data_IF_073642596668
#
_entry.id   IF_073642596668
#
_cell.length_a   1.000
_cell.length_b   1.000
_cell.length_c   1.000
_cell.angle_alpha   90.00
_cell.angle_beta   90.00
_cell.angle_gamma   90.00
#
_symmetry.space_group_name_H-M   'P 1'
#
loop_
_entity.id
_entity.type
_entity.pdbx_description
1 polymer ?
#
# COMPACT_ATOMS: atom_id res chain seq x y z
N UNK A 1 -12.70 -0.40 -5.34
CA UNK A 1 -11.94 -0.12 -4.83
C UNK A 1 -10.89 -0.51 -5.93
N UNK A 2 -9.30 -0.18 -5.60
CA UNK A 2 -8.30 -0.55 -7.01
C UNK A 2 -7.09 -1.46 -5.97
N UNK A 3 -6.35 -2.22 -6.34
CA UNK A 3 -5.86 -3.03 -6.29
C UNK A 3 -4.73 -3.23 -7.16
N UNK A 4 -3.44 -3.51 -6.53
CA UNK A 4 -2.15 -3.25 -7.29
C UNK A 4 -2.20 -4.84 -8.36
N UNK A 5 -1.69 -5.06 -9.19
CA UNK A 5 -1.79 -5.47 -9.97
C UNK A 5 -0.62 -6.86 -9.46
N UNK A 6 -1.46 -7.74 -10.08
CA UNK A 6 -0.89 -9.43 -9.37
C UNK A 6 0.29 -9.81 -10.16
N UNK A 7 0.99 -9.08 -10.82
CA UNK A 7 2.18 -9.32 -11.28
C UNK A 7 3.48 -9.45 -10.44
N UNK A 8 3.60 -9.15 -9.12
CA UNK A 8 4.78 -8.66 -8.12
C UNK A 8 5.31 -10.56 -7.42
N UNK A 9 4.83 -11.44 -8.01
CA UNK A 9 4.95 -12.37 -7.77
C UNK A 9 3.40 -13.29 -6.94
N UNK A 10 4.16 -14.48 -6.38
CA UNK A 10 2.85 -15.46 -5.58
C UNK A 10 3.22 -15.10 -4.26
N UNK A 11 2.06 -14.82 -3.66
CA UNK A 11 2.29 -15.20 -2.04
C UNK A 11 1.80 -16.57 -1.54
N UNK A 12 2.32 -17.16 -0.39
CA UNK A 12 2.80 -17.89 0.34
C UNK A 12 1.22 -17.37 1.38
N UNK A 13 0.27 -17.93 1.55
CA UNK A 13 -0.85 -17.30 2.34
C UNK A 13 -1.09 -18.08 3.80
N UNK A 14 0.06 -19.01 3.98
CA UNK A 14 0.18 -19.38 5.32
C UNK A 14 0.80 -18.27 6.22
N UNK A 15 1.60 -17.86 5.61
CA UNK A 15 2.43 -16.74 6.50
C UNK A 15 2.95 -15.88 5.40
N UNK A 16 2.50 -14.18 6.21
CA UNK A 16 2.54 -13.07 5.09
C UNK A 16 2.55 -11.72 6.30
N UNK A 17 3.29 -10.57 5.95
CA UNK A 17 3.18 -9.42 6.52
C UNK A 17 2.18 -8.70 5.85
N UNK A 18 0.74 -7.76 6.79
CA UNK A 18 0.31 -6.98 6.39
C UNK A 18 0.46 -5.81 6.95
N UNK A 19 0.08 -4.84 6.65
CA UNK A 19 0.00 -3.42 7.56
C UNK A 19 -1.11 -2.13 6.72
N UNK A 20 -1.45 -1.94 7.74
CA UNK A 20 -2.76 -0.91 7.53
C UNK A 20 -2.31 0.34 7.92
N UNK A 21 -2.46 1.36 7.05
CA UNK A 21 -2.43 2.88 7.36
C UNK A 21 -3.28 3.60 7.31
N UNK A 22 -4.73 4.16 8.46
CA UNK A 22 -5.41 5.37 8.21
C UNK A 22 -5.19 6.49 7.91
N UNK A 23 -5.67 7.65 7.18
CA UNK A 23 -5.23 8.03 6.34
C UNK A 23 -6.58 9.46 6.31
N UNK A 24 -6.62 10.49 5.82
CA UNK A 24 -7.06 11.38 6.01
C UNK A 24 -6.62 12.17 4.15
N UNK A 25 -7.47 13.26 3.56
CA UNK A 25 -7.25 13.44 2.06
C UNK A 25 -6.90 14.80 2.98
N UNK A 26 -5.85 15.37 2.40
CA UNK A 26 -5.42 17.05 2.83
C UNK A 26 -6.67 17.57 2.02
N UNK A 27 -6.13 19.13 2.87
CA UNK A 27 -7.39 19.92 1.95
C UNK A 27 -7.30 20.56 0.82
N UNK A 28 -8.59 20.21 -0.04
CA UNK A 28 -8.55 20.61 -1.73
C UNK A 28 -8.16 18.93 -2.57
N UNK A 29 -7.99 18.08 -1.50
CA UNK A 29 -7.55 16.79 -2.12
C UNK A 29 -8.80 16.19 -2.04
N UNK A 30 -8.43 15.10 -2.70
CA UNK A 30 -9.47 13.57 -2.97
C UNK A 30 -9.32 12.43 -3.66
N UNK A 31 -10.49 11.42 -4.05
CA UNK A 31 -10.39 10.22 -4.91
C UNK A 31 -9.04 10.78 -6.21
N UNK A 32 -9.71 11.59 -7.23
CA UNK A 32 -9.32 12.14 -8.05
C UNK A 32 -7.96 12.20 -8.34
N UNK A 33 -7.29 12.90 -7.30
CA UNK A 33 -5.62 13.17 -6.84
C UNK A 33 -5.22 11.97 -6.11
N UNK A 34 -5.50 10.93 -5.57
CA UNK A 34 -5.41 9.75 -4.90
C UNK A 34 -5.29 8.93 -6.46
N UNK A 35 -5.96 9.03 -7.08
CA UNK A 35 -6.34 7.75 -7.98
C UNK A 35 -4.43 8.02 -9.22
N UNK A 36 -4.30 9.48 -9.35
CA UNK A 36 -3.30 10.07 -9.97
C UNK A 36 -2.17 9.21 -9.92
N UNK A 37 -1.87 9.92 -8.03
CA UNK A 37 -1.04 9.36 -7.48
C UNK A 37 -0.53 7.71 -7.92
N UNK A 38 -1.79 7.15 -7.37
CA UNK A 38 -1.68 5.65 -7.62
C UNK A 38 -1.12 5.13 -8.82
N UNK A 39 -1.60 5.56 -10.00
CA UNK A 39 -1.31 5.26 -11.46
C UNK A 39 0.70 5.52 -11.82
N UNK A 40 0.74 6.54 -11.19
CA UNK A 40 2.50 6.96 -11.04
C UNK A 40 2.99 5.68 -10.09
N UNK A 41 2.25 5.21 -9.12
CA UNK A 41 3.01 4.18 -8.15
C UNK A 41 3.04 2.72 -8.84
N UNK A 42 1.97 2.46 -9.53
CA UNK A 42 1.94 1.49 -10.39
C UNK A 42 2.82 1.21 -11.70
N UNK A 43 2.83 1.88 -12.20
CA UNK A 43 3.90 2.10 -13.11
C UNK A 43 5.39 1.98 -12.74
N UNK A 44 5.59 2.62 -11.64
CA UNK A 44 6.79 2.58 -10.84
C UNK A 44 6.86 0.84 -10.73
N UNK A 45 6.20 0.69 -9.93
CA UNK A 45 5.59 -1.15 -9.36
C UNK A 45 6.29 -2.32 -10.41
N UNK A 46 5.99 -2.28 -11.89
CA UNK A 46 6.22 -2.90 -13.03
C UNK A 46 7.51 -2.47 -13.83
N UNK A 47 7.99 -1.23 -12.94
CA UNK A 47 9.39 -0.45 -13.99
C UNK A 47 10.64 -1.54 -13.67
N UNK A 48 11.72 -1.33 -14.08
CA UNK A 48 12.82 -1.57 -13.86
C UNK A 48 13.33 -1.34 -12.68
N UNK A 49 13.53 0.11 -12.26
CA UNK A 49 13.58 0.66 -11.11
C UNK A 49 13.01 0.27 -9.57
N UNK A 50 12.44 -0.44 -9.68
CA UNK A 50 11.62 -1.52 -9.06
C UNK A 50 12.22 -3.10 -8.69
N UNK A 51 13.52 -2.88 -8.28
CA UNK A 51 14.79 -4.26 -8.11
C UNK A 51 14.29 -5.17 -7.05
N UNK A 52 12.79 -5.18 -6.39
CA UNK A 52 12.61 -6.08 -5.73
C UNK A 52 11.57 -7.28 -5.73
N UNK A 53 12.19 -8.22 -6.30
CA UNK A 53 11.92 -9.50 -6.81
C UNK A 53 10.99 -10.59 -5.39
N UNK A 54 9.95 -9.55 -4.90
CA UNK A 54 9.09 -10.58 -3.90
C UNK A 54 7.51 -10.01 -4.30
N UNK A 55 6.76 -10.90 -3.69
CA UNK A 55 5.32 -10.82 -3.58
C UNK A 55 4.86 -9.29 -3.11
N UNK A 56 4.15 -8.85 -3.77
CA UNK A 56 3.66 -7.43 -3.08
C UNK A 56 2.34 -7.17 -3.95
N UNK A 57 1.40 -6.65 -2.73
CA UNK A 57 0.10 -6.14 -3.18
C UNK A 57 -0.52 -5.35 -2.28
N UNK A 58 -1.79 -4.38 -2.73
CA UNK A 58 -1.73 -3.34 -1.94
C UNK A 58 -3.38 -3.23 -1.95
N UNK A 59 -4.52 -2.69 -1.39
CA UNK A 59 -5.82 -2.65 -1.26
C UNK A 59 -5.76 -0.92 -0.18
N UNK A 60 -6.99 -0.51 -0.94
CA UNK A 60 -7.16 1.14 -0.15
C UNK A 60 -8.77 0.87 -0.36
N UNK A 61 -9.43 0.78 1.15
CA UNK A 61 -10.64 0.49 1.72
C UNK A 61 -11.20 1.95 1.83
N UNK A 62 -12.24 2.19 1.29
CA UNK A 62 -13.36 3.11 1.88
C UNK A 62 -13.94 2.83 3.03
N UNK A 63 -14.42 3.83 3.78
CA UNK A 63 -15.47 2.82 5.27
C UNK A 63 -16.75 3.13 4.06
N UNK A 64 -17.89 2.46 4.66
CA UNK A 64 -19.11 2.39 4.17
C UNK A 64 -20.05 2.72 5.43
N UNK A 65 -19.42 3.79 5.71
CA UNK A 65 -20.54 4.05 7.14
C UNK A 65 -19.88 5.36 7.25
N UNK A 66 -20.58 6.00 8.05
CA UNK A 66 -19.67 7.57 8.14
C UNK A 66 -19.08 8.02 9.65
N UNK A 67 -18.06 8.19 9.26
CA UNK A 67 -16.48 8.75 9.85
C UNK A 67 -15.77 10.05 10.10
N UNK A 68 -15.73 10.64 11.10
CA UNK A 68 -14.65 11.95 10.92
C UNK A 68 -13.33 11.52 11.39
N UNK A 69 -13.05 9.89 11.38
CA UNK A 69 -11.82 9.54 11.36
C UNK A 69 -10.91 9.56 10.83
N UNK A 70 -11.17 8.65 9.13
CA UNK A 70 -10.26 8.68 8.36
C UNK A 70 -11.13 8.65 7.49
N UNK A 71 -10.57 8.89 6.33
CA UNK A 71 -10.89 9.22 4.57
C UNK A 71 -11.24 7.61 3.90
N UNK A 72 -9.93 6.91 4.25
CA UNK A 72 -9.45 5.53 3.94
C UNK A 72 -8.56 4.82 4.61
N UNK A 73 -8.48 3.26 4.31
CA UNK A 73 -7.19 2.41 5.35
C UNK A 73 -6.49 2.21 3.79
N UNK A 74 -5.28 2.14 4.33
CA UNK A 74 -4.21 1.61 2.78
C UNK A 74 -3.49 0.24 3.66
N UNK A 75 -3.95 -0.84 2.93
CA UNK A 75 -3.23 -1.60 3.27
C UNK A 75 -2.38 -2.39 2.55
N UNK A 76 -0.68 -2.69 2.91
CA UNK A 76 0.04 -3.34 2.56
C UNK A 76 0.74 -4.75 2.72
N UNK A 77 0.63 -5.39 1.62
CA UNK A 77 0.35 -7.44 1.67
C UNK A 77 2.14 -7.15 0.88
N UNK A 78 2.82 -8.26 2.03
CA UNK A 78 4.53 -8.38 1.62
C UNK A 78 4.39 -9.97 2.25
N UNK A 79 5.51 -10.52 1.74
CA UNK A 79 5.59 -12.07 1.87
C UNK A 79 6.32 -12.29 3.59
N UNK A 80 7.01 -11.05 4.40
CA UNK A 80 7.39 -11.13 5.39
C UNK A 80 7.87 -9.74 5.83
N UNK A 81 8.17 -9.44 7.15
CA UNK A 81 8.31 -8.72 7.77
C UNK A 81 9.88 -8.27 6.99
N UNK A 82 10.62 -8.46 6.74
CA UNK A 82 11.50 -8.41 6.06
C UNK A 82 11.45 -7.65 4.95
N UNK A 83 10.65 -8.62 4.10
CA UNK A 83 10.53 -8.11 2.99
C UNK A 83 9.53 -6.64 2.19
N UNK A 84 9.00 -6.52 3.62
CA UNK A 84 8.25 -5.14 3.80
C UNK A 84 8.81 -3.97 4.16
N UNK A 85 10.24 -4.13 4.41
CA UNK A 85 11.23 -3.56 5.06
C UNK A 85 12.09 -2.69 3.94
N UNK A 86 12.73 -4.46 3.26
CA UNK A 86 13.01 -3.90 2.08
C UNK A 86 12.50 -3.29 1.22
N UNK A 87 11.13 -3.80 0.82
CA UNK A 87 10.33 -2.82 -0.74
C UNK A 87 10.01 -0.97 0.21
N UNK A 88 9.90 -0.96 1.31
CA UNK A 88 9.48 0.62 2.04
C UNK A 88 10.98 1.09 1.42
N UNK A 89 12.29 0.24 1.65
CA UNK A 89 13.71 1.26 1.91
C UNK A 89 14.00 1.40 -0.16
N UNK A 90 13.52 0.26 -0.80
CA UNK A 90 13.77 0.16 -2.53
C UNK A 90 12.73 1.58 -2.73
N UNK A 91 11.90 1.51 -2.29
CA UNK A 91 10.58 2.37 -2.96
C UNK A 91 11.15 3.99 -2.71
N UNK A 92 11.57 3.87 -1.32
CA UNK A 92 12.16 5.74 -1.03
C UNK A 92 13.90 5.90 -1.76
N UNK A 93 14.02 4.98 -1.98
CA UNK A 93 15.12 5.11 -2.55
C UNK A 93 15.01 5.24 -4.53
N UNK A 94 14.54 4.81 -4.82
CA UNK A 94 13.65 4.68 -6.24
C UNK A 94 13.08 5.78 -6.71
N UNK A 95 12.01 6.17 -5.88
CA UNK A 95 10.29 6.53 -6.01
C UNK A 95 9.95 7.71 -5.13
N UNK A 96 11.49 8.30 -4.61
CA UNK A 96 10.73 9.34 -3.48
C UNK A 96 9.47 10.68 -3.91
N UNK A 97 9.98 10.80 -5.35
CA UNK A 97 8.56 11.72 -5.65
C UNK A 97 7.74 11.34 -5.61
N UNK A 98 7.13 9.82 -5.77
CA UNK A 98 5.97 9.05 -5.53
C UNK A 98 5.84 9.50 -4.72
N UNK A 99 6.41 8.96 -3.23
CA UNK A 99 6.02 9.35 -1.66
C UNK A 99 5.71 10.39 -1.70
N UNK A 100 6.92 11.71 -2.45
CA UNK A 100 6.13 13.23 -2.17
C UNK A 100 4.60 13.57 -2.59
N UNK A 101 4.18 12.81 -3.68
CA UNK A 101 2.96 12.74 -4.49
C UNK A 101 1.96 12.74 -3.44
N UNK A 102 2.00 11.38 -3.24
CA UNK A 102 1.37 10.64 -1.72
C UNK A 102 0.89 11.69 -0.30
N UNK A 103 2.02 11.99 -0.13
CA UNK A 103 2.31 12.98 1.14
C UNK A 103 1.39 14.25 0.72
N UNK A 104 0.93 15.10 -0.57
CA UNK A 104 0.69 15.95 -0.90
C UNK A 104 -0.82 16.01 -0.46
N UNK A 105 -1.41 15.04 -1.16
CA UNK A 105 -2.27 13.87 -0.97
C UNK A 105 -3.30 13.75 0.22
N UNK A 106 -2.44 13.23 1.19
CA UNK A 106 -2.88 12.27 2.03
C UNK A 106 -2.37 12.28 3.58
N UNK A 107 -2.88 12.89 4.65
CA UNK A 107 -2.06 12.60 5.54
C UNK A 107 -2.49 11.07 6.48
N UNK A 108 -1.42 10.73 6.56
CA UNK A 108 -1.63 8.89 7.29
C UNK A 108 -1.08 8.91 8.30
N UNK A 109 -1.98 8.13 9.35
CA UNK A 109 -1.22 7.61 10.55
C UNK A 109 -0.18 6.85 10.41
N UNK A 110 0.49 6.07 12.02
CA UNK A 110 1.71 5.63 11.87
C UNK A 110 0.98 4.02 11.30
N UNK A 111 1.96 3.47 10.19
CA UNK A 111 1.35 2.23 9.69
C UNK A 111 1.36 0.85 11.06
N UNK A 112 0.01 0.10 11.13
CA UNK A 112 0.32 -0.98 12.06
C UNK A 112 0.42 -2.58 11.24
N UNK A 113 1.36 -3.00 11.99
CA UNK A 113 2.02 -4.00 11.25
C UNK A 113 1.43 -5.43 11.81
N UNK A 114 0.90 -6.82 10.79
CA UNK A 114 0.18 -8.23 11.53
C UNK A 114 1.44 -8.85 10.79
N UNK A 115 1.45 -9.84 11.38
CA UNK A 115 1.40 -11.29 10.96
C UNK A 115 0.32 -11.74 10.99
N UNK A 116 0.22 -12.08 9.24
CA UNK A 116 -1.28 -12.83 8.41
C UNK A 116 -1.05 -14.32 8.48
N UNK A 117 -2.21 -15.25 8.26
CA UNK A 117 -2.19 -16.60 7.70
C UNK A 117 -3.28 -16.93 7.46
N UNK A 118 -3.50 -17.71 6.89
CA UNK A 118 -4.96 -18.16 5.88
C UNK A 118 -5.30 -19.14 7.32
N UNK A 119 -6.68 -18.81 7.37
CA UNK A 119 -6.73 -19.97 8.74
C UNK A 119 -7.68 -20.74 8.19
N UNK A 120 -7.42 -22.25 8.34
CA UNK A 120 -8.54 -23.06 7.41
C UNK A 120 -9.61 -23.23 8.20
N UNK A 121 -11.29 -22.90 7.56
CA UNK A 121 -11.73 -22.68 7.75
C UNK A 121 -12.37 -24.23 8.42
N UNK A 122 -13.05 -25.03 9.47
CA UNK A 122 -13.60 -26.23 9.89
C UNK A 122 -14.80 -26.35 9.38
#
# INVERSE_FOLDING_TARGET
MRRSRDGLGTFDLTAFSSEYQFCAYNEGQGVDELVSVIDDFEDWLVSDENSLDSPYTYVVLAPDYETEEFDLAWGNFHQSKEMREAGLANFLDTAPEIQEAFDKVLSCQEPNGFNSGQIPLI
#
